data_IF_735223702876
#
_entry.id   IF_735223702876
#
_cell.length_a   1.000
_cell.length_b   1.000
_cell.length_c   1.000
_cell.angle_alpha   90.00
_cell.angle_beta   90.00
_cell.angle_gamma   90.00
#
_symmetry.space_group_name_H-M   'P 1'
#
loop_
_entity.id
_entity.type
_entity.pdbx_description
1 polymer ?
#
# COMPACT_ATOMS: atom_id res chain seq x y z
N UNK A 1 -30.61 -54.85 53.85
CA UNK A 1 -30.09 -53.60 53.30
C UNK A 1 -28.95 -53.21 52.34
N UNK A 2 -29.52 -53.34 50.63
CA UNK A 2 -28.55 -53.59 49.70
C UNK A 2 -28.70 -51.96 49.26
N UNK A 3 -27.60 -51.58 49.27
CA UNK A 3 -27.29 -50.20 48.84
C UNK A 3 -26.34 -50.22 47.64
N UNK A 4 -27.52 -49.49 46.41
CA UNK A 4 -27.16 -49.58 45.00
C UNK A 4 -26.41 -48.50 44.66
N UNK A 5 -25.00 -48.61 44.52
CA UNK A 5 -24.02 -47.53 43.87
C UNK A 5 -24.55 -47.11 42.25
N UNK A 6 -25.15 -45.88 42.09
CA UNK A 6 -25.26 -45.83 40.38
C UNK A 6 -24.12 -45.14 39.97
N UNK A 7 -23.20 -45.63 39.14
CA UNK A 7 -21.77 -44.73 38.62
C UNK A 7 -22.55 -44.42 37.53
N UNK A 8 -23.13 -42.80 37.48
CA UNK A 8 -23.42 -42.28 35.94
C UNK A 8 -22.17 -42.22 35.20
N UNK A 9 -21.97 -42.70 34.12
CA UNK A 9 -20.78 -42.58 33.15
C UNK A 9 -21.14 -41.17 32.36
N UNK A 10 -20.08 -40.35 32.62
CA UNK A 10 -19.77 -38.84 32.12
C UNK A 10 -19.62 -39.17 31.03
N UNK A 11 -20.09 -38.91 29.64
CA UNK A 11 -19.83 -39.17 28.14
C UNK A 11 -18.73 -37.53 27.69
N UNK A 12 -17.29 -37.68 27.71
CA UNK A 12 -17.20 -36.67 27.23
C UNK A 12 -16.87 -36.68 26.07
N UNK A 13 -17.75 -35.60 25.72
CA UNK A 13 -18.28 -35.34 23.92
C UNK A 13 -16.34 -34.99 23.54
N UNK A 14 -15.83 -35.62 22.87
CA UNK A 14 -14.54 -34.94 22.11
C UNK A 14 -15.11 -34.13 20.84
N UNK A 15 -14.44 -32.92 21.08
CA UNK A 15 -14.55 -31.36 20.36
C UNK A 15 -13.65 -32.05 19.40
N UNK A 16 -14.09 -32.38 17.95
CA UNK A 16 -13.16 -32.28 16.72
C UNK A 16 -12.56 -30.77 17.06
N UNK A 17 -11.28 -30.68 16.39
CA UNK A 17 -10.61 -29.23 16.46
C UNK A 17 -11.00 -28.59 15.64
N UNK A 18 -11.95 -27.50 15.89
CA UNK A 18 -12.13 -26.50 15.06
C UNK A 18 -10.79 -26.44 13.85
N UNK A 19 -10.95 -26.54 12.46
CA UNK A 19 -10.37 -25.94 11.41
C UNK A 19 -9.40 -24.95 11.83
N UNK A 20 -8.89 -24.97 10.99
CA UNK A 20 -7.44 -24.00 11.15
C UNK A 20 -6.95 -22.96 9.75
N UNK A 21 -7.69 -21.27 9.54
CA UNK A 21 -7.40 -21.23 8.65
C UNK A 21 -5.75 -20.49 9.00
N UNK A 22 -4.54 -20.52 7.39
CA UNK A 22 -3.47 -19.86 7.78
C UNK A 22 -4.04 -18.70 6.15
N UNK A 23 -3.27 -17.45 6.49
CA UNK A 23 -3.44 -16.26 5.46
C UNK A 23 -2.00 -16.29 5.17
N UNK A 24 -1.56 -15.84 3.53
CA UNK A 24 -0.13 -15.05 3.27
C UNK A 24 -0.61 -14.48 1.97
N UNK A 25 0.07 -13.47 1.43
CA UNK A 25 0.23 -13.08 0.06
C UNK A 25 0.95 -13.82 -1.04
N UNK A 26 -0.80 -13.90 -2.09
CA UNK A 26 0.11 -14.48 -3.16
C UNK A 26 1.45 -13.57 -3.51
N UNK A 27 2.43 -14.54 -4.44
CA UNK A 27 3.36 -14.20 -4.49
C UNK A 27 3.38 -13.01 -5.72
N UNK A 28 3.72 -12.05 -6.09
CA UNK A 28 4.20 -11.24 -7.26
C UNK A 28 2.90 -10.64 -7.50
N UNK A 29 1.55 -10.74 -6.45
CA UNK A 29 -0.15 -9.95 -6.81
C UNK A 29 0.45 -8.34 -5.88
N UNK A 30 1.49 -8.16 -5.42
CA UNK A 30 1.16 -6.67 -4.80
C UNK A 30 1.67 -5.97 -5.95
N UNK A 31 0.75 -4.82 -6.26
CA UNK A 31 1.01 -3.65 -6.85
C UNK A 31 0.92 -2.41 -5.94
N UNK A 32 1.82 -1.31 -6.47
CA UNK A 32 2.47 0.07 -5.74
C UNK A 32 1.56 1.10 -6.75
N UNK A 33 1.08 1.34 -7.17
CA UNK A 33 0.60 2.61 -8.21
C UNK A 33 0.44 3.98 -7.72
N UNK A 34 0.66 5.19 -8.26
CA UNK A 34 0.38 6.44 -8.02
C UNK A 34 -0.05 7.48 -9.10
N UNK A 35 -0.71 8.35 -9.19
CA UNK A 35 -1.43 8.92 -9.94
C UNK A 35 -0.57 10.44 -9.61
N UNK A 36 -0.17 11.46 -10.64
CA UNK A 36 0.58 12.40 -10.12
C UNK A 36 -0.56 13.07 -11.05
N UNK A 37 -0.84 14.81 -11.60
CA UNK A 37 -1.55 15.42 -11.90
C UNK A 37 -0.65 17.06 -12.42
N UNK A 38 -1.05 17.12 -13.81
CA UNK A 38 -0.57 18.09 -14.48
C UNK A 38 -1.86 18.37 -15.55
N UNK A 39 -1.57 20.02 -16.06
CA UNK A 39 -2.37 20.77 -16.60
C UNK A 39 -2.93 21.96 -15.23
N UNK A 40 -3.83 22.44 -15.30
CA UNK A 40 -4.75 23.23 -15.02
C UNK A 40 -5.89 22.32 -14.46
N UNK A 41 -6.55 21.69 -15.80
CA UNK A 41 -7.42 20.87 -15.95
C UNK A 41 -7.10 19.51 -14.88
N UNK A 42 -6.20 19.53 -14.24
CA UNK A 42 -5.54 18.41 -13.46
C UNK A 42 -5.96 17.33 -14.33
N UNK A 43 -5.23 17.13 -14.99
CA UNK A 43 -4.93 15.40 -15.88
C UNK A 43 -4.37 14.19 -15.23
N UNK A 44 -4.77 13.25 -14.75
CA UNK A 44 -3.86 12.28 -14.26
C UNK A 44 -3.09 11.45 -14.88
N UNK A 45 -1.28 11.16 -14.50
CA UNK A 45 -0.86 10.94 -14.96
C UNK A 45 -0.12 9.46 -14.02
N UNK A 46 -0.50 8.59 -14.47
CA UNK A 46 -0.31 7.04 -13.72
C UNK A 46 1.24 6.75 -13.79
N UNK A 47 1.20 5.85 -12.66
CA UNK A 47 3.25 5.46 -12.88
C UNK A 47 2.73 3.89 -11.74
N UNK A 48 4.12 3.45 -11.54
CA UNK A 48 4.09 2.78 -10.64
C UNK A 48 5.46 2.45 -9.86
N UNK A 49 5.51 1.50 -8.83
CA UNK A 49 7.21 1.32 -8.28
C UNK A 49 6.90 -0.28 -7.93
N UNK A 50 7.38 -0.55 -9.55
CA UNK A 50 7.67 -2.05 -9.37
C UNK A 50 8.58 -2.77 -8.86
N UNK A 51 9.58 -2.28 -8.11
CA UNK A 51 10.65 -2.23 -7.38
C UNK A 51 11.02 -2.01 -6.02
N UNK A 52 10.76 -2.98 -4.95
CA UNK A 52 10.18 -2.67 -3.64
C UNK A 52 10.70 -4.29 -2.61
N UNK A 53 10.81 -3.55 -1.48
CA UNK A 53 11.31 -5.31 -1.04
C UNK A 53 9.97 -5.19 0.17
N UNK A 54 9.13 -6.40 0.18
CA UNK A 54 8.22 -6.61 1.30
C UNK A 54 8.73 -7.16 2.33
N UNK A 55 8.16 -6.83 3.88
CA UNK A 55 8.63 -7.90 4.81
C UNK A 55 7.51 -8.00 5.47
N UNK A 56 7.36 -9.12 5.54
CA UNK A 56 5.95 -9.49 5.96
C UNK A 56 5.72 -11.27 6.41
N UNK A 57 5.09 -11.54 7.35
CA UNK A 57 5.03 -13.15 7.70
C UNK A 57 4.98 -13.63 6.79
N UNK A 58 5.94 -14.98 6.54
CA UNK A 58 4.86 -16.21 5.94
C UNK A 58 3.60 -16.42 5.64
N UNK A 59 3.09 -16.46 6.87
CA UNK A 59 1.71 -16.82 7.51
C UNK A 59 1.01 -16.00 8.10
N UNK A 60 -0.03 -15.86 8.36
CA UNK A 60 -1.10 -15.31 9.67
C UNK A 60 -2.22 -16.11 9.83
N UNK A 61 -2.53 -16.09 10.87
CA UNK A 61 -3.63 -16.16 11.38
C UNK A 61 -4.85 -16.00 11.06
N UNK A 62 -5.10 -14.69 10.67
CA UNK A 62 -6.05 -13.60 10.18
C UNK A 62 -5.66 -12.59 9.21
N UNK A 63 -6.35 -12.40 7.99
CA UNK A 63 -6.01 -10.86 7.44
C UNK A 63 -5.03 -9.69 8.50
N UNK A 64 -6.34 -9.57 9.24
CA UNK A 64 -5.57 -8.22 10.39
C UNK A 64 -4.09 -8.68 10.59
N UNK A 65 -3.89 -9.96 11.30
CA UNK A 65 -2.62 -10.44 11.39
C UNK A 65 -1.36 -10.19 10.40
N UNK A 66 -1.79 -10.39 9.23
CA UNK A 66 -0.60 -10.53 7.85
C UNK A 66 -0.93 -9.11 7.71
N UNK A 67 -1.51 -8.02 7.70
CA UNK A 67 -1.75 -6.74 7.23
C UNK A 67 -1.14 -5.88 8.55
N UNK A 68 -1.26 -5.97 9.73
CA UNK A 68 -0.48 -5.37 10.80
C UNK A 68 0.57 -5.21 10.62
N UNK A 69 1.47 -6.87 10.45
CA UNK A 69 2.95 -7.16 10.76
C UNK A 69 3.74 -6.53 9.14
N UNK A 70 2.50 -6.01 8.34
CA UNK A 70 3.45 -6.02 7.05
C UNK A 70 4.70 -4.39 7.09
N UNK A 71 5.63 -4.04 6.40
CA UNK A 71 5.88 -3.31 5.34
C UNK A 71 6.95 -3.45 4.24
N UNK A 72 6.73 -1.89 4.25
CA UNK A 72 7.48 -2.50 2.72
C UNK A 72 8.85 -0.83 2.34
N UNK A 73 9.35 -1.49 1.73
CA UNK A 73 10.64 -0.04 1.40
C UNK A 73 10.28 -0.28 -0.41
N UNK A 74 10.51 0.88 -0.56
CA UNK A 74 10.07 1.00 -2.24
C UNK A 74 11.12 1.55 -2.19
N UNK A 75 11.99 1.42 -3.86
CA UNK A 75 13.00 2.43 -4.79
C UNK A 75 12.73 2.91 -5.60
N UNK A 76 11.91 4.43 -5.20
CA UNK A 76 11.52 5.19 -6.19
C UNK A 76 12.51 5.70 -7.61
N UNK A 77 13.50 5.08 -7.18
CA UNK A 77 14.55 5.01 -9.17
C UNK A 77 13.93 3.96 -10.05
N UNK A 78 13.51 3.14 -9.36
CA UNK A 78 12.73 1.80 -10.38
C UNK A 78 11.71 1.71 -10.42
N UNK A 79 11.01 3.17 -10.89
CA UNK A 79 9.82 3.84 -10.91
C UNK A 79 9.01 3.47 -12.29
N UNK A 80 8.48 3.00 -12.76
CA UNK A 80 7.97 2.68 -14.44
C UNK A 80 6.30 3.61 -14.06
N UNK A 81 6.06 4.31 -15.76
CA UNK A 81 5.09 5.37 -16.05
C UNK A 81 4.85 5.22 -17.70
N UNK A 82 5.41 3.55 -18.32
CA UNK A 82 4.84 3.62 -19.77
C UNK A 82 5.10 4.06 -20.72
N UNK A 83 6.39 5.63 -20.16
CA UNK A 83 7.10 6.11 -20.82
C UNK A 83 8.77 7.12 -20.46
N UNK A 84 9.96 6.24 -21.14
CA UNK A 84 10.98 6.12 -20.63
C UNK A 84 11.96 7.71 -20.56
N UNK A 85 11.14 8.64 -21.23
CA UNK A 85 11.41 10.05 -21.21
C UNK A 85 10.98 10.64 -19.69
N UNK A 86 9.88 10.19 -19.54
CA UNK A 86 8.85 10.73 -18.03
C UNK A 86 9.66 9.81 -17.16
N UNK A 87 10.31 8.58 -17.09
CA UNK A 87 11.22 8.07 -16.06
C UNK A 87 12.09 8.63 -16.11
N UNK A 88 12.58 8.66 -17.06
CA UNK A 88 13.78 9.79 -16.60
C UNK A 88 13.88 10.97 -16.13
N UNK A 89 12.56 11.70 -16.44
CA UNK A 89 12.85 13.07 -15.60
C UNK A 89 11.93 12.90 -14.14
N UNK A 90 11.30 12.13 -13.73
CA UNK A 90 11.28 12.03 -12.68
C UNK A 90 11.97 11.58 -11.58
N UNK A 91 13.18 10.67 -11.92
CA UNK A 91 14.13 9.94 -11.83
C UNK A 91 15.13 11.17 -11.31
N UNK A 92 15.68 12.09 -12.23
CA UNK A 92 16.26 12.87 -12.33
C UNK A 92 15.76 14.22 -11.24
N UNK A 93 14.57 15.23 -11.74
CA UNK A 93 14.08 15.86 -11.52
C UNK A 93 13.27 16.05 -10.16
N UNK A 94 12.70 14.84 -9.81
CA UNK A 94 11.96 14.70 -8.17
C UNK A 94 12.62 13.92 -7.57
N UNK A 95 12.77 12.57 -8.02
CA UNK A 95 13.34 12.12 -6.83
C UNK A 95 14.94 11.65 -6.42
N UNK A 96 15.73 11.99 -7.04
CA UNK A 96 17.07 12.62 -7.05
C UNK A 96 17.18 13.87 -6.05
N UNK A 97 15.88 14.79 -5.91
CA UNK A 97 15.44 15.98 -4.60
C UNK A 97 14.93 15.47 -3.80
N UNK A 98 14.33 14.44 -3.66
CA UNK A 98 13.97 13.87 -2.39
C UNK A 98 15.22 13.45 -1.00
N UNK A 99 14.99 13.65 -0.01
CA UNK A 99 15.80 13.56 0.75
C UNK A 99 15.45 11.96 1.54
N UNK A 100 16.48 11.05 1.30
CA UNK A 100 16.68 9.91 1.66
C UNK A 100 16.67 8.98 -0.02
N UNK A 101 16.67 7.86 0.26
CA UNK A 101 16.25 6.82 -1.66
C UNK A 101 15.38 5.89 -1.60
N UNK A 102 14.70 5.67 -0.16
CA UNK A 102 13.62 5.09 -0.11
C UNK A 102 12.61 5.42 0.53
N UNK A 103 11.14 5.60 0.21
CA UNK A 103 9.97 5.41 0.57
C UNK A 103 9.43 4.04 1.35
N UNK A 104 8.98 4.59 2.73
CA UNK A 104 9.21 3.38 3.44
C UNK A 104 7.28 3.47 3.60
N UNK A 105 6.70 2.23 3.63
CA UNK A 105 5.31 1.79 4.51
C UNK A 105 5.37 1.08 5.33
N UNK A 106 4.36 1.39 6.35
CA UNK A 106 3.79 0.21 7.36
C UNK A 106 2.68 0.10 7.79
N UNK A 107 1.98 -0.84 7.76
CA UNK A 107 0.58 -0.50 8.20
C UNK A 107 0.34 -1.23 9.44
N UNK A 108 -0.39 0.20 10.17
CA UNK A 108 -0.04 0.29 11.52
C UNK A 108 -1.85 0.03 12.55
N UNK A 109 -2.91 0.19 11.47
CA UNK A 109 -3.94 -0.70 11.10
C UNK A 109 -4.91 -1.06 10.83
N UNK A 110 -5.11 -2.14 10.75
CA UNK A 110 -5.96 -2.32 9.66
C UNK A 110 -7.71 -2.62 10.06
N UNK A 111 -8.59 -2.12 9.21
CA UNK A 111 -9.85 -2.69 8.67
C UNK A 111 -10.34 -2.74 7.26
N UNK A 112 -11.78 -3.99 7.16
CA UNK A 112 -12.05 -3.88 6.08
C UNK A 112 -12.38 -2.47 5.55
N UNK A 113 -12.45 -1.29 5.92
CA UNK A 113 -13.34 0.17 5.63
C UNK A 113 -11.98 1.01 5.26
N UNK A 114 -11.30 1.32 6.36
CA UNK A 114 -10.76 1.51 6.49
C UNK A 114 -8.91 1.50 7.47
N UNK A 115 -7.30 1.12 6.59
CA UNK A 115 -6.83 0.89 6.86
C UNK A 115 -5.24 2.24 7.19
N UNK A 116 -4.83 2.14 8.20
CA UNK A 116 -3.90 3.23 8.42
C UNK A 116 -2.43 3.10 7.89
N UNK A 117 -1.94 3.45 7.11
CA UNK A 117 -0.76 3.24 6.90
C UNK A 117 0.52 4.48 7.29
N UNK A 118 1.40 4.23 7.87
CA UNK A 118 2.57 5.02 8.63
C UNK A 118 3.45 5.40 7.03
N UNK A 119 3.65 6.32 6.55
CA UNK A 119 4.46 6.39 5.16
C UNK A 119 5.74 7.58 5.67
N UNK A 120 6.44 6.80 5.31
CA UNK A 120 8.33 7.57 5.56
C UNK A 120 8.26 8.18 4.03
N UNK A 121 8.69 9.36 3.80
CA UNK A 121 9.37 10.12 2.65
C UNK A 121 9.76 11.32 2.75
N UNK A 122 11.04 11.68 2.37
CA UNK A 122 11.72 12.36 2.44
C UNK A 122 12.28 13.68 3.94
N UNK A 123 12.20 12.32 4.76
CA UNK A 123 12.88 12.57 6.29
C UNK A 123 11.26 12.75 6.77
N UNK A 124 10.10 12.80 6.40
CA UNK A 124 9.04 12.90 7.38
C UNK A 124 7.94 11.79 6.99
N UNK A 125 7.72 11.60 8.42
CA UNK A 125 6.60 10.32 9.12
C UNK A 125 5.50 10.95 8.86
N UNK A 126 4.23 10.43 8.32
CA UNK A 126 3.19 10.60 8.74
C UNK A 126 2.10 9.40 8.10
N UNK A 127 0.90 8.77 9.50
CA UNK A 127 -0.06 7.79 9.10
C UNK A 127 -1.05 8.47 8.12
N UNK A 128 -1.71 8.09 7.35
CA UNK A 128 -2.31 8.40 6.45
C UNK A 128 -3.56 7.20 6.53
N UNK A 129 -4.79 7.75 6.37
CA UNK A 129 -6.09 6.73 6.29
C UNK A 129 -6.02 6.54 4.40
N UNK A 130 -6.33 4.58 4.30
CA UNK A 130 -6.96 4.37 3.12
C UNK A 130 -7.67 3.83 3.12
N UNK A 131 -8.61 4.18 2.32
CA UNK A 131 -10.42 3.35 2.03
C UNK A 131 -9.76 2.28 1.69
N UNK A 132 -10.28 1.18 2.08
CA UNK A 132 -10.12 -0.57 1.54
C UNK A 132 -11.24 -0.87 0.70
N UNK A 133 -10.98 -1.38 0.05
CA UNK A 133 -12.07 -2.29 -1.04
C UNK A 133 -11.64 -3.69 -1.30
N UNK A 134 -12.60 -4.62 -0.78
CA UNK A 134 -12.17 -5.97 -1.08
C UNK A 134 -12.82 -6.93 -1.59
N UNK A 135 -12.74 -7.59 -2.67
CA UNK A 135 -13.43 -8.53 -3.87
C UNK A 135 -12.64 -10.12 -3.91
N UNK A 136 -13.61 -10.67 -3.17
CA UNK A 136 -13.19 -11.94 -2.51
C UNK A 136 -11.43 -11.79 -2.07
N UNK A 137 -10.65 -12.60 -2.85
CA UNK A 137 -9.09 -12.65 -2.17
C UNK A 137 -8.41 -11.46 -2.43
N UNK A 138 -9.10 -10.21 -3.30
CA UNK A 138 -7.98 -9.24 -3.91
C UNK A 138 -8.71 -8.09 -2.67
N UNK A 139 -7.48 -7.27 -2.38
CA UNK A 139 -7.05 -6.48 -1.31
C UNK A 139 -7.04 -5.14 -2.19
N UNK A 140 -7.67 -4.09 -2.05
CA UNK A 140 -7.44 -2.88 -2.73
C UNK A 140 -7.49 -1.64 -1.58
N UNK A 141 -6.76 -0.94 -1.58
CA UNK A 141 -6.45 0.34 -0.30
C UNK A 141 -6.06 1.33 -1.48
N UNK A 142 -6.71 2.66 -1.40
CA UNK A 142 -7.10 4.49 -2.03
C UNK A 142 -6.96 4.98 -0.90
N UNK A 143 -6.10 6.08 -1.30
CA UNK A 143 -5.82 7.32 -0.76
C UNK A 143 -5.48 8.82 -1.84
N UNK A 144 -5.51 10.04 -1.00
CA UNK A 144 -5.00 11.07 -1.91
C UNK A 144 -4.19 11.67 -0.51
N UNK A 145 -3.13 11.96 -1.06
CA UNK A 145 -2.11 12.86 -0.44
C UNK A 145 -1.84 14.36 -1.27
N UNK A 146 -1.41 15.00 -0.22
CA UNK A 146 -0.45 15.75 -0.51
C UNK A 146 0.80 16.14 -0.21
N UNK A 147 1.79 16.21 -1.39
CA UNK A 147 3.42 15.77 -1.27
C UNK A 147 3.87 17.02 -0.31
N UNK A 148 3.28 18.07 -0.50
CA UNK A 148 3.99 18.84 0.32
C UNK A 148 3.77 18.88 2.27
N UNK A 149 2.86 17.87 2.34
CA UNK A 149 2.83 17.28 3.85
C UNK A 149 4.02 16.43 4.38
N UNK A 150 4.60 16.28 3.43
CA UNK A 150 6.20 15.59 3.10
C UNK A 150 7.09 16.28 2.73
N UNK A 151 6.94 17.81 2.72
CA UNK A 151 8.22 19.01 2.49
C UNK A 151 8.63 18.68 1.88
N UNK A 152 7.90 18.42 0.12
CA UNK A 152 8.37 17.91 -1.12
C UNK A 152 8.25 19.30 -1.99
N UNK A 153 8.65 20.34 -1.35
CA UNK A 153 7.90 21.87 -2.47
C UNK A 153 9.55 21.66 -3.40
N UNK A 154 10.49 21.60 -2.98
CA UNK A 154 11.89 21.47 -3.92
C UNK A 154 11.71 21.06 -5.01
N UNK A 155 11.45 18.94 -4.85
CA UNK A 155 11.26 17.96 -6.10
C UNK A 155 10.24 18.62 -6.90
N UNK A 156 8.83 19.32 -6.19
CA UNK A 156 7.89 19.79 -7.27
C UNK A 156 8.44 20.61 -8.48
N UNK A 157 8.81 21.99 -7.49
CA UNK A 157 9.48 22.69 -8.27
C UNK A 157 10.42 22.41 -9.72
N UNK A 158 11.58 21.64 -8.94
CA UNK A 158 12.34 21.02 -10.17
C UNK A 158 11.75 20.31 -11.04
N UNK A 159 10.57 19.25 -10.81
CA UNK A 159 10.37 19.18 -12.01
C UNK A 159 9.13 19.84 -12.98
N UNK A 160 8.80 20.58 -11.89
CA UNK A 160 7.64 21.72 -12.79
C UNK A 160 8.41 22.72 -14.08
N UNK A 161 9.61 23.00 -13.23
CA UNK A 161 10.60 24.10 -14.12
C UNK A 161 11.41 23.05 -15.10
N UNK A 162 11.88 21.44 -15.29
CA UNK A 162 12.66 21.06 -16.21
C UNK A 162 11.06 20.18 -17.03
N UNK A 163 10.21 20.33 -17.15
CA UNK A 163 8.87 20.01 -17.80
C UNK A 163 8.18 21.01 -17.91
N UNK A 164 8.57 22.04 -18.13
CA UNK A 164 7.42 23.68 -18.00
C UNK A 164 6.97 23.08 -19.23
N UNK A 165 7.28 22.91 -20.69
CA UNK A 165 6.25 23.03 -21.91
C UNK A 165 5.93 21.96 -21.73
N UNK A 166 5.89 20.65 -21.24
CA UNK A 166 5.17 19.09 -21.35
C UNK A 166 3.97 19.87 -20.29
N UNK A 167 4.18 20.38 -19.49
CA UNK A 167 3.05 20.73 -18.35
C UNK A 167 2.23 21.89 -18.63
N UNK A 168 2.58 22.51 -19.90
CA UNK A 168 1.57 23.19 -20.02
C UNK A 168 0.15 22.89 -20.77
N UNK A 169 -0.97 23.30 -20.12
CA UNK A 169 -1.93 23.26 -20.50
C UNK A 169 -2.71 23.99 -22.10
N UNK A 170 -3.66 23.73 -22.54
CA UNK A 170 -4.51 24.52 -23.03
C UNK A 170 -4.78 25.85 -23.29
N UNK A 171 -4.76 26.51 -21.63
CA UNK A 171 -4.96 27.62 -21.38
C UNK A 171 -2.99 28.43 -21.19
N UNK A 172 -2.35 27.70 -21.68
CA UNK A 172 -0.79 28.05 -22.19
C UNK A 172 -0.38 28.17 -20.24
N UNK A 173 -0.64 27.85 -19.91
CA UNK A 173 -0.38 27.97 -18.31
C UNK A 173 0.23 26.48 -17.76
N UNK A 174 1.45 26.35 -17.29
CA UNK A 174 2.25 25.25 -16.92
C UNK A 174 1.98 25.05 -14.95
N UNK A 175 1.65 23.63 -14.94
CA UNK A 175 1.10 23.26 -13.46
C UNK A 175 0.95 21.91 -13.04
N UNK A 176 1.92 21.83 -12.26
CA UNK A 176 2.13 20.42 -11.41
C UNK A 176 1.26 20.43 -10.42
N UNK A 177 0.46 19.40 -10.23
CA UNK A 177 -0.21 19.43 -8.45
C UNK A 177 0.18 18.89 -7.32
N UNK A 178 0.35 19.19 -6.39
CA UNK A 178 0.93 18.67 -5.38
C UNK A 178 0.08 17.41 -4.60
N UNK A 179 -1.04 17.33 -5.11
CA UNK A 179 -2.33 16.24 -4.86
C UNK A 179 -1.45 15.15 -5.46
N UNK A 180 -1.40 13.72 -4.76
CA UNK A 180 -1.00 13.03 -5.57
C UNK A 180 -2.16 11.34 -5.14
N UNK A 181 -2.69 10.84 -6.16
CA UNK A 181 -3.72 9.60 -5.65
C UNK A 181 -2.84 8.19 -5.54
N UNK A 182 -2.82 7.34 -4.49
CA UNK A 182 -1.91 6.28 -4.28
C UNK A 182 -2.83 4.98 -4.10
N UNK A 183 -2.76 3.93 -4.86
CA UNK A 183 -3.12 3.04 -5.21
C UNK A 183 -1.91 1.42 -4.78
N UNK A 184 -2.92 0.70 -3.52
CA UNK A 184 -2.29 -0.88 -3.22
C UNK A 184 -3.67 -1.59 -4.00
N UNK A 185 -2.37 -2.65 -4.21
CA UNK A 185 -3.27 -3.63 -4.77
C UNK A 185 -2.96 -4.68 -4.87
N UNK A 186 -3.62 -6.44 -3.84
CA UNK A 186 -2.53 -7.24 -3.43
C UNK A 186 -3.74 -8.32 -3.57
N UNK A 187 -3.40 -9.50 -3.44
CA UNK A 187 -4.40 -11.02 -3.38
C UNK A 187 -3.87 -11.53 -2.06
N UNK A 188 -4.43 -12.80 -1.30
CA UNK A 188 -4.23 -13.05 -0.22
C UNK A 188 -4.53 -14.47 -0.84
N UNK A 189 -3.56 -15.54 -0.21
CA UNK A 189 -4.08 -16.72 -0.30
C UNK A 189 -4.68 -17.59 0.87
N UNK A 190 -6.10 -17.64 1.37
CA UNK A 190 -6.45 -18.76 2.20
C UNK A 190 -6.20 -20.00 2.58
N UNK A 191 -5.88 -21.08 3.25
CA UNK A 191 -5.32 -22.28 3.48
C UNK A 191 -6.08 -22.98 4.72
N UNK A 192 -7.23 -23.49 4.49
CA UNK A 192 -7.59 -23.63 5.87
C UNK A 192 -7.85 -25.90 5.67
N UNK A 193 -7.29 -25.79 6.91
CA UNK A 193 -7.60 -27.38 7.56
C UNK A 193 -8.56 -27.79 8.35
N UNK A 194 -8.75 -28.71 7.94
CA UNK A 194 -10.28 -29.82 8.07
C UNK A 194 -9.82 -30.42 9.67
#
# INVERSE_FOLDING_TARGET
>A
MFIAVLFSALTVLAQSPAGSCTYSYKPDALKIEWTAYKFTEKKGVLASFPVFTLDAPPTASSPQELFEKTSIEIEPQGLESGDPGRNDNLKKFFFKKVIGTKIKGQIVSYSPAISKIKIEMNGVSKVVPFRMKIEGNKYMAETDIDIMDFKMKKPLESINKACYDLHKGSDGKSKTWSAVSLSLTTEIVENCTK
#
